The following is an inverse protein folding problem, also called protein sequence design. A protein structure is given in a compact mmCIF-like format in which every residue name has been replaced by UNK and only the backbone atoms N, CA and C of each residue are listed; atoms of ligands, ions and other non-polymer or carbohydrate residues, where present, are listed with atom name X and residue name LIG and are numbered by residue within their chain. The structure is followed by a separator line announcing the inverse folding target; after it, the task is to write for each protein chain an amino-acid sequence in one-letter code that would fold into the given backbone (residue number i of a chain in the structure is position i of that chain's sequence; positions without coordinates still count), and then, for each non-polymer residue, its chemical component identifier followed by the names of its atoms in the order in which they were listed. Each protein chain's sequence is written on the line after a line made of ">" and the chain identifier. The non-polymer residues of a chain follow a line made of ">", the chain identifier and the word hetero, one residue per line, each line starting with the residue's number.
data_IF_209776344749
#
_entry.id   IF_209776344749
#
_cell.length_a   1.000
_cell.length_b   1.000
_cell.length_c   1.000
_cell.angle_alpha   90.00
_cell.angle_beta   90.00
_cell.angle_gamma   90.00
#
_symmetry.space_group_name_H-M   'P 1'
#
loop_
_entity.id
_entity.type
_entity.pdbx_description
1 polymer ?
#
# COMPACT_ATOMS: atom_id res chain seq x y z
N UNK A 1 3.01 3.37 7.15
CA UNK A 1 4.15 3.87 5.47
C UNK A 1 2.33 3.87 5.10
N UNK A 2 2.57 5.11 4.35
CA UNK A 2 1.22 5.46 3.37
C UNK A 2 1.55 5.22 2.08
N UNK A 3 1.43 4.61 1.04
CA UNK A 3 1.85 4.50 -0.47
C UNK A 3 0.39 4.85 -1.46
N UNK A 4 0.62 5.55 -2.37
CA UNK A 4 -0.36 5.81 -3.55
C UNK A 4 0.09 5.39 -4.72
N UNK A 5 -0.86 5.09 -5.21
CA UNK A 5 -0.64 5.23 -7.08
C UNK A 5 -1.62 5.29 -7.32
N UNK A 6 -1.64 6.05 -8.47
CA UNK A 6 -1.93 7.71 -9.76
C UNK A 6 -2.26 7.06 -10.93
N UNK A 7 -2.66 7.62 -11.56
CA UNK A 7 -2.39 7.47 -13.22
C UNK A 7 -2.82 6.32 -13.65
N UNK A 8 -3.48 5.78 -13.33
CA UNK A 8 -4.01 3.98 -13.39
C UNK A 8 -4.94 4.32 -14.67
N UNK A 9 -5.77 3.04 -15.36
CA UNK A 9 -6.82 3.45 -16.21
C UNK A 9 -7.87 3.08 -15.14
N UNK A 10 -8.93 3.70 -15.57
CA UNK A 10 -10.36 3.47 -14.92
C UNK A 10 -10.61 2.34 -14.21
N UNK A 11 -10.47 1.71 -15.21
CA UNK A 11 -10.91 -0.13 -14.75
C UNK A 11 -10.43 -0.77 -13.57
N UNK A 12 -8.83 0.11 -13.30
CA UNK A 12 -8.30 -0.93 -12.48
C UNK A 12 -8.84 -0.03 -10.71
N UNK A 13 -9.47 0.86 -10.57
CA UNK A 13 -10.15 1.56 -9.60
C UNK A 13 -11.51 0.13 -9.00
N UNK A 14 -11.00 -0.66 -8.91
CA UNK A 14 -11.96 -1.79 -8.25
C UNK A 14 -11.35 -2.23 -7.08
N UNK A 15 -12.11 -2.41 -6.11
CA UNK A 15 -11.40 -2.95 -4.75
C UNK A 15 -10.76 -4.30 -4.85
N UNK A 16 -11.54 -5.25 -5.81
CA UNK A 16 -11.34 -6.78 -6.05
C UNK A 16 -9.93 -6.38 -7.17
N UNK A 17 -9.51 -5.75 -8.03
CA UNK A 17 -8.58 -5.84 -8.71
C UNK A 17 -7.19 -5.45 -7.68
N UNK A 18 -7.66 -4.22 -7.26
CA UNK A 18 -6.47 -3.47 -5.82
C UNK A 18 -6.10 -4.66 -4.83
N UNK A 19 -6.97 -4.99 -4.30
CA UNK A 19 -6.77 -5.95 -3.06
C UNK A 19 -5.79 -7.24 -4.04
N UNK A 20 -6.21 -7.38 -5.12
CA UNK A 20 -5.58 -8.81 -5.40
C UNK A 20 -4.37 -8.80 -6.07
N UNK A 21 -3.84 -8.25 -6.37
CA UNK A 21 -2.66 -7.24 -6.79
C UNK A 21 -1.45 -7.25 -6.11
N UNK A 22 -2.33 -6.72 -4.97
CA UNK A 22 -1.99 -6.48 -3.39
C UNK A 22 -1.23 -7.95 -2.40
N UNK A 23 -2.31 -8.86 -2.30
CA UNK A 23 -2.03 -10.35 -1.88
C UNK A 23 -1.78 -10.96 -2.72
N UNK A 24 -1.56 -10.63 -3.86
CA UNK A 24 -0.15 -11.66 -4.82
C UNK A 24 1.00 -11.13 -4.48
N UNK A 25 1.41 -10.15 -4.51
CA UNK A 25 2.40 -9.35 -3.73
C UNK A 25 2.86 -9.39 -2.76
N UNK A 26 2.23 -9.61 -1.79
CA UNK A 26 2.58 -9.94 -0.41
C UNK A 26 2.70 -11.26 -0.36
N UNK A 27 1.75 -12.25 -0.74
CA UNK A 27 2.00 -13.59 -0.79
C UNK A 27 3.25 -13.85 -1.14
N UNK A 28 3.96 -13.47 -2.60
CA UNK A 28 5.16 -14.02 -2.57
C UNK A 28 6.13 -13.64 -1.41
N UNK A 29 6.60 -11.97 -1.29
CA UNK A 29 7.23 -11.20 0.06
C UNK A 29 7.24 -12.58 0.85
N UNK A 30 6.11 -12.86 1.50
CA UNK A 30 6.24 -13.72 2.76
C UNK A 30 6.48 -15.20 2.30
N UNK A 31 6.09 -15.98 1.29
CA UNK A 31 6.50 -17.08 1.09
C UNK A 31 8.72 -16.89 0.85
N UNK A 32 9.12 -15.73 0.79
CA UNK A 32 10.43 -15.88 0.26
C UNK A 32 11.33 -15.05 1.65
N UNK A 33 10.52 -14.33 2.61
CA UNK A 33 11.04 -13.76 4.04
C UNK A 33 10.50 -14.30 4.87
N UNK A 34 9.58 -14.62 5.05
CA UNK A 34 8.29 -15.01 6.35
C UNK A 34 7.78 -13.86 6.46
N UNK A 35 7.61 -12.81 6.14
CA UNK A 35 7.41 -11.34 7.20
C UNK A 35 6.30 -11.23 6.07
N UNK A 36 5.20 -10.54 7.03
CA UNK A 36 4.04 -10.41 6.50
C UNK A 36 3.52 -9.09 6.49
N UNK A 37 2.88 -8.44 5.38
CA UNK A 37 3.08 -6.98 4.99
C UNK A 37 1.09 -6.86 4.29
N UNK A 38 0.52 -6.38 5.42
CA UNK A 38 -0.81 -5.88 5.43
C UNK A 38 -1.31 -4.50 4.89
N UNK A 39 -2.29 -4.19 4.26
CA UNK A 39 -2.71 -2.80 3.94
C UNK A 39 -3.92 -2.91 4.33
N UNK A 40 -4.50 -1.28 4.92
CA UNK A 40 -5.55 -0.92 4.32
C UNK A 40 -5.50 -0.17 3.02
N UNK A 41 -6.64 -0.23 2.20
CA UNK A 41 -7.13 0.11 0.96
C UNK A 41 -8.19 1.27 1.39
N UNK A 42 -7.59 2.40 0.50
CA UNK A 42 -8.95 3.80 0.14
C UNK A 42 -9.25 3.94 -0.88
N UNK A 43 -10.00 4.38 -1.59
CA UNK A 43 -9.61 4.81 -3.51
C UNK A 43 -10.25 6.52 -3.24
N UNK A 44 -9.58 7.61 -2.53
CA UNK A 44 -9.80 8.77 -2.39
C UNK A 44 -9.46 9.31 -4.10
N UNK A 45 -9.91 10.82 -4.24
CA UNK A 45 -9.81 11.88 -5.36
C UNK A 45 -8.07 12.32 -5.49
N UNK A 46 -7.62 12.22 -6.11
CA UNK A 46 -6.40 13.46 -6.07
C UNK A 46 -7.25 14.91 -6.93
N UNK A 47 -6.82 16.00 -6.23
CA UNK A 47 -7.00 16.76 -6.96
C UNK A 47 -5.73 18.01 -7.00
N UNK A 48 -5.60 18.55 -8.50
CA UNK A 48 -4.13 18.64 -8.32
C UNK A 48 -4.39 20.18 -9.44
N UNK A 49 -3.94 21.15 -9.37
CA UNK A 49 -4.56 22.53 -10.42
C UNK A 49 -4.10 22.25 -11.58
N UNK A 50 -4.86 22.41 -12.84
CA UNK A 50 -4.79 22.36 -14.50
C UNK A 50 -3.32 23.10 -14.37
N UNK A 51 -3.18 23.89 -14.16
CA UNK A 51 -1.99 24.97 -13.92
C UNK A 51 -0.66 25.00 -14.49
N UNK A 52 -0.55 23.40 -13.71
CA UNK A 52 1.21 22.63 -13.66
C UNK A 52 0.90 21.52 -14.16
N UNK A 53 -0.27 21.30 -15.10
CA UNK A 53 -0.24 19.85 -16.46
C UNK A 53 0.06 18.87 -15.62
N UNK A 54 -1.02 18.92 -14.47
CA UNK A 54 -1.19 17.80 -13.10
C UNK A 54 -2.01 16.86 -14.05
N UNK A 55 -1.58 16.33 -14.77
CA UNK A 55 -2.58 15.19 -15.29
C UNK A 55 -2.80 13.63 -14.49
N UNK A 56 -2.73 14.13 -13.55
CA UNK A 56 -2.81 12.74 -11.68
C UNK A 56 -4.37 13.12 -11.07
N UNK A 57 -5.49 14.24 -11.91
CA UNK A 57 -6.40 14.56 -10.96
C UNK A 57 -7.14 13.33 -11.31
N UNK A 58 -7.75 12.20 -10.03
CA UNK A 58 -8.55 11.30 -10.50
C UNK A 58 -8.43 10.32 -9.07
N UNK A 59 -9.35 9.06 -9.73
CA UNK A 59 -9.15 8.68 -8.57
C UNK A 59 -7.48 7.94 -8.47
N UNK A 60 -7.13 7.47 -6.88
CA UNK A 60 -5.79 6.97 -6.50
C UNK A 60 -6.08 5.61 -5.66
N UNK A 61 -5.44 4.85 -5.59
CA UNK A 61 -5.30 3.69 -4.99
C UNK A 61 -4.26 4.23 -3.69
N UNK A 62 -4.80 4.37 -2.18
CA UNK A 62 -3.95 4.66 -1.40
C UNK A 62 -4.09 3.42 -0.46
N UNK A 63 -3.01 2.75 0.08
CA UNK A 63 -2.33 1.95 0.56
C UNK A 63 -1.76 2.43 1.73
N UNK A 64 -2.38 1.76 3.03
CA UNK A 64 -1.96 2.35 4.80
C UNK A 64 -1.55 0.97 5.09
N UNK A 65 -0.24 0.81 5.23
CA UNK A 65 1.08 -0.25 5.43
C UNK A 65 1.33 0.42 7.11
N UNK A 66 0.95 -0.74 8.23
CA UNK A 66 1.81 -0.52 9.80
C UNK A 66 2.85 -1.79 9.88
N UNK A 67 3.54 -1.02 10.85
CA UNK A 67 4.53 -2.81 11.37
C UNK A 67 4.22 -2.62 12.54
N UNK A 68 3.38 -3.82 12.74
CA UNK A 68 3.27 -4.18 14.03
C UNK A 68 4.06 -4.99 14.20
N UNK A 69 4.80 -4.60 15.89
CA UNK A 69 6.12 -5.54 16.57
C UNK A 69 5.29 -6.85 16.72
N UNK A 70 6.17 -7.91 16.43
CA UNK A 70 6.62 -9.30 16.71
C UNK A 70 7.61 -9.87 17.45
N UNK A 71 7.47 -10.30 17.83
CA UNK A 71 8.52 -11.36 18.70
C UNK A 71 9.99 -11.55 17.78
N UNK A 72 9.49 -11.88 16.77
CA UNK A 72 10.06 -12.59 15.35
C UNK A 72 10.19 -11.38 14.54
N UNK A 73 9.97 -10.38 14.58
CA UNK A 73 10.02 -9.71 13.49
C UNK A 73 10.61 -7.78 13.79
N UNK A 74 11.88 -7.67 12.54
CA UNK A 74 12.46 -6.18 12.96
C UNK A 74 11.90 -5.39 12.08
N UNK A 75 11.60 -3.87 12.71
CA UNK A 75 11.01 -2.73 12.16
C UNK A 75 12.00 -2.76 10.84
N UNK A 76 13.20 -3.48 10.61
CA UNK A 76 14.09 -3.08 9.19
C UNK A 76 13.80 -4.04 8.47
N UNK A 77 13.69 -5.74 8.45
CA UNK A 77 13.12 -6.46 7.75
C UNK A 77 11.81 -5.87 7.29
N UNK A 78 10.68 -5.45 8.41
CA UNK A 78 9.12 -5.04 7.44
C UNK A 78 9.67 -4.45 6.64
N UNK A 79 10.50 -2.74 7.04
CA UNK A 79 10.64 -1.96 5.86
C UNK A 79 11.09 -2.39 4.45
N UNK A 80 11.89 -3.56 4.73
CA UNK A 80 12.75 -3.78 3.87
C UNK A 80 11.68 -4.93 2.73
N UNK A 81 11.04 -5.88 3.43
CA UNK A 81 9.30 -6.73 2.83
C UNK A 81 8.58 -5.52 2.07
N UNK A 82 8.56 -4.20 3.02
CA UNK A 82 7.03 -3.47 2.51
C UNK A 82 7.96 -2.65 1.04
N UNK A 83 9.13 -2.52 1.05
CA UNK A 83 9.57 -2.13 -0.78
C UNK A 83 9.45 -3.45 -1.45
N UNK A 84 10.04 -4.58 -1.10
CA UNK A 84 9.69 -5.68 -2.27
C UNK A 84 8.29 -5.98 -2.13
N UNK A 85 7.16 -5.64 -1.03
CA UNK A 85 6.03 -5.78 -1.91
C UNK A 85 5.33 -4.76 -2.61
N UNK A 86 5.37 -3.29 -2.58
CA UNK A 86 5.47 -1.79 -3.35
C UNK A 86 6.38 -2.07 -4.54
N UNK A 87 7.45 -2.33 -5.19
CA UNK A 87 7.68 -2.62 -6.04
C UNK A 87 6.87 -3.52 -7.30
N UNK A 88 6.96 -4.96 -6.81
CA UNK A 88 5.79 -5.80 -7.16
C UNK A 88 4.41 -5.55 -7.68
N UNK A 89 3.97 -4.69 -6.64
CA UNK A 89 2.52 -4.16 -6.83
C UNK A 89 2.95 -3.25 -7.98
N UNK A 90 3.42 -2.12 -7.94
CA UNK A 90 4.00 -1.11 -9.10
C UNK A 90 4.14 -1.91 -10.47
N UNK A 91 4.95 -3.19 -10.83
CA UNK A 91 5.09 -3.38 -11.41
C UNK A 91 3.95 -3.94 -12.24
N UNK A 92 3.05 -4.91 -11.85
CA UNK A 92 2.02 -5.40 -11.97
C UNK A 92 0.64 -4.49 -12.27
N UNK A 93 1.09 -3.10 -11.52
CA UNK A 93 -0.09 -1.62 -11.79
C UNK A 93 0.27 -0.99 -13.47
N UNK A 94 1.81 -1.98 -13.98
CA UNK A 94 2.39 -1.10 -15.77
C UNK A 94 3.10 -0.18 -14.98
N UNK A 95 3.94 0.23 -14.08
CA UNK A 95 4.78 0.95 -13.43
C UNK A 95 4.03 2.81 -12.87
N UNK A 96 2.66 2.76 -12.84
CA UNK A 96 2.43 3.88 -12.52
C UNK A 96 3.06 4.89 -11.89
N UNK A 97 2.74 6.40 -11.51
CA UNK A 97 3.53 7.43 -10.33
C UNK A 97 2.92 6.49 -9.09
N UNK A 98 4.06 6.88 -8.53
CA UNK A 98 3.94 6.36 -6.97
C UNK A 98 4.50 7.35 -6.03
N UNK A 99 3.62 8.01 -5.07
CA UNK A 99 4.40 8.02 -4.26
C UNK A 99 4.28 6.77 -2.72
N UNK A 100 5.50 7.10 -1.92
CA UNK A 100 5.87 6.12 -0.86
C UNK A 100 6.21 7.66 0.33
N UNK A 101 5.57 7.28 1.61
CA UNK A 101 6.05 8.15 2.28
C UNK A 101 5.76 6.89 4.22
N UNK A 102 6.50 7.82 5.17
CA UNK A 102 7.31 7.01 6.25
C UNK A 102 6.35 8.37 7.36
N UNK A 103 5.42 7.77 7.93
CA UNK A 103 5.07 8.41 9.33
C UNK A 103 5.45 7.73 10.65
N UNK A 104 6.11 8.18 11.55
CA UNK A 104 5.50 7.43 13.08
C UNK A 104 4.57 8.10 13.85
N UNK A 105 3.48 7.36 14.24
CA UNK A 105 2.46 7.27 15.20
C UNK A 105 2.14 6.45 16.29
N UNK A 106 2.22 7.13 17.21
CA UNK A 106 1.47 6.44 18.60
C UNK A 106 0.40 5.71 18.72
N UNK A 107 0.38 3.87 18.22
CA UNK A 107 -0.75 3.63 17.99
C UNK A 107 -1.67 2.94 19.33
N UNK A 108 -2.71 3.25 19.86
CA UNK A 108 -3.16 2.59 20.62
C UNK A 108 -4.67 1.42 20.52
N UNK A 109 -4.37 -0.02 20.17
CA UNK A 109 -5.59 -1.01 20.05
C UNK A 109 -6.45 -1.12 20.89
N UNK A 110 -7.68 -1.59 21.13
CA UNK A 110 -8.34 -1.72 21.77
C UNK A 110 -9.38 -2.39 21.26
N UNK A 111 -9.51 -3.75 21.82
CA UNK A 111 -9.94 -4.99 21.36
C UNK A 111 -11.14 -5.10 22.19
N UNK A 112 -12.80 -4.77 21.09
CA UNK A 112 -13.84 -5.42 21.90
C UNK A 112 -13.77 -7.12 22.29
N UNK A 113 -14.66 -7.45 22.78
CA UNK A 113 -14.83 -8.87 23.49
C UNK A 113 -15.47 -9.61 22.18
N UNK A 114 -15.05 -10.35 21.70
CA UNK A 114 -15.35 -11.47 20.66
C UNK A 114 -15.69 -12.36 20.79
N UNK A 115 -17.29 -12.01 21.24
CA UNK A 115 -18.03 -13.33 21.31
C UNK A 115 -18.43 -14.38 19.90
#
# INVERSE_FOLDING_TARGET
>A
YTIVFGGLPLEMFTNDSLIEVWLEAARTVYEETGMRVDARLSIPYYICDKYENCNLSGPIANYVCMWEPTELESQEDYYVALLQVVRRVRERLGNPYMEFSSQDSDIHYFFGDLN
#
